data_IF_383256232688
#
_entry.id   IF_383256232688
#
_cell.length_a   1.000
_cell.length_b   1.000
_cell.length_c   1.000
_cell.angle_alpha   90.00
_cell.angle_beta   90.00
_cell.angle_gamma   90.00
#
_symmetry.space_group_name_H-M   'P 1'
#
loop_
_entity.id
_entity.type
_entity.pdbx_description
1 polymer ?
#
# COMPACT_ATOMS: atom_id res chain seq x y z
N UNK A 1 18.80 -5.74 -21.41
CA UNK A 1 18.35 -4.63 -20.41
C UNK A 1 17.47 -3.45 -20.94
N UNK A 2 16.42 -3.68 -21.08
CA UNK A 2 15.80 -2.47 -21.53
C UNK A 2 15.48 -1.78 -20.33
N UNK A 3 16.17 -0.32 -20.68
CA UNK A 3 16.11 0.49 -19.81
C UNK A 3 14.59 1.54 -20.10
N UNK A 4 13.73 1.08 -18.85
CA UNK A 4 12.86 1.76 -18.63
C UNK A 4 12.79 3.26 -18.54
N UNK A 5 12.78 4.17 -19.79
CA UNK A 5 13.05 5.27 -20.09
C UNK A 5 11.52 5.66 -18.95
N UNK A 6 12.27 6.40 -17.68
CA UNK A 6 11.37 7.29 -16.30
C UNK A 6 12.23 8.84 -16.70
N UNK A 7 10.68 9.54 -16.37
CA UNK A 7 10.84 11.11 -16.46
C UNK A 7 11.82 11.40 -14.94
N UNK A 8 12.53 12.30 -15.22
CA UNK A 8 12.82 13.20 -14.34
C UNK A 8 11.83 13.59 -12.68
N UNK A 9 10.73 13.90 -13.45
CA UNK A 9 9.51 14.41 -12.71
C UNK A 9 9.13 13.15 -12.06
N UNK A 10 8.77 12.12 -12.45
CA UNK A 10 8.21 10.72 -12.07
C UNK A 10 9.30 10.09 -11.14
N UNK A 11 10.20 10.14 -11.00
CA UNK A 11 11.51 10.35 -10.31
C UNK A 11 11.29 10.85 -8.97
N UNK A 12 11.62 11.99 -9.17
CA UNK A 12 11.26 12.63 -7.81
C UNK A 12 10.20 12.66 -7.04
N UNK A 13 8.91 12.61 -7.98
CA UNK A 13 7.54 11.92 -7.35
C UNK A 13 7.46 10.72 -6.37
N UNK A 14 8.21 9.49 -7.00
CA UNK A 14 9.04 8.12 -6.72
C UNK A 14 9.77 8.22 -5.05
N UNK A 15 10.63 9.34 -4.98
CA UNK A 15 11.60 9.18 -3.66
C UNK A 15 10.92 9.64 -2.68
N UNK A 16 9.47 10.07 -2.86
CA UNK A 16 8.62 11.36 -1.79
C UNK A 16 8.24 10.09 -0.83
N UNK A 17 8.12 9.34 -1.80
CA UNK A 17 7.21 7.49 -1.05
C UNK A 17 8.10 7.47 0.10
N UNK A 18 9.66 7.44 0.17
CA UNK A 18 9.73 7.22 2.18
C UNK A 18 9.44 8.32 2.72
N UNK A 19 9.26 9.44 2.65
CA UNK A 19 8.48 10.56 3.43
C UNK A 19 6.95 10.57 3.77
N UNK A 20 6.25 9.58 3.16
CA UNK A 20 4.79 9.93 3.44
C UNK A 20 4.16 7.93 3.54
N UNK A 21 3.75 8.01 5.03
CA UNK A 21 2.64 6.84 5.03
C UNK A 21 1.43 6.40 3.83
N UNK A 22 1.45 7.10 3.04
CA UNK A 22 0.51 6.45 1.91
C UNK A 22 0.90 7.68 0.78
N UNK A 23 0.73 6.74 -0.13
CA UNK A 23 0.97 7.51 -1.56
C UNK A 23 0.00 7.04 -2.92
N UNK A 24 -0.41 7.81 -3.27
CA UNK A 24 -1.34 7.40 -4.48
C UNK A 24 -0.97 7.30 -5.91
N UNK A 25 -0.27 6.82 -6.83
CA UNK A 25 0.04 6.39 -8.00
C UNK A 25 -1.45 6.86 -8.78
N UNK A 26 -1.51 7.41 -9.58
CA UNK A 26 -2.99 7.64 -10.41
C UNK A 26 -2.72 8.18 -11.83
N UNK A 27 -2.87 7.58 -13.14
CA UNK A 27 -2.60 7.60 -14.46
C UNK A 27 -3.92 6.43 -14.94
N UNK A 28 -4.12 6.87 -16.09
CA UNK A 28 -5.07 5.83 -17.07
C UNK A 28 -4.21 5.05 -17.65
N UNK A 29 -4.27 4.18 -18.62
CA UNK A 29 -4.08 2.57 -18.35
C UNK A 29 -3.30 2.67 -20.04
N UNK A 30 -2.05 2.24 -19.43
CA UNK A 30 -1.12 2.24 -20.61
C UNK A 30 0.22 3.43 -20.10
N UNK A 31 0.16 3.96 -19.23
CA UNK A 31 0.82 4.99 -19.07
C UNK A 31 2.06 4.88 -17.92
N UNK A 32 2.00 3.22 -17.65
CA UNK A 32 3.39 2.89 -17.03
C UNK A 32 3.63 2.80 -15.87
N UNK A 33 2.72 3.18 -14.75
CA UNK A 33 2.61 3.45 -13.64
C UNK A 33 2.64 2.24 -12.60
N UNK A 34 2.48 0.70 -13.50
CA UNK A 34 3.31 -0.56 -12.57
C UNK A 34 4.48 -0.70 -12.80
N UNK A 35 4.86 -0.34 -14.36
CA UNK A 35 6.04 -0.58 -14.85
C UNK A 35 6.71 0.87 -13.92
N UNK A 36 6.71 2.11 -13.55
CA UNK A 36 7.47 2.80 -12.89
C UNK A 36 7.25 2.43 -11.31
N UNK A 37 6.45 1.93 -10.66
CA UNK A 37 6.53 1.52 -9.12
C UNK A 37 7.34 0.30 -9.15
N UNK A 38 7.63 -0.79 -10.48
CA UNK A 38 8.35 -1.84 -10.55
C UNK A 38 9.64 -1.53 -10.59
N UNK A 39 10.74 -0.43 -11.01
CA UNK A 39 11.34 0.58 -10.86
C UNK A 39 12.06 0.70 -10.18
N UNK A 40 11.00 1.40 -9.22
CA UNK A 40 11.54 2.53 -8.28
C UNK A 40 11.21 1.26 -6.96
N UNK A 41 10.51 -0.10 -6.57
CA UNK A 41 10.73 -0.76 -5.98
C UNK A 41 12.04 -1.93 -5.84
N UNK A 42 12.38 -1.78 -7.19
CA UNK A 42 13.85 -2.94 -7.64
C UNK A 42 15.17 -1.88 -6.70
N UNK A 43 14.90 -0.62 -7.02
CA UNK A 43 16.14 0.71 -6.46
C UNK A 43 15.87 0.28 -5.16
N UNK A 44 14.83 0.47 -4.16
CA UNK A 44 15.04 0.48 -3.07
C UNK A 44 15.37 -0.72 -2.21
N UNK A 45 15.13 -2.01 -3.03
CA UNK A 45 16.17 -3.44 -2.31
C UNK A 45 17.38 -2.94 -2.76
N UNK A 46 17.78 -2.68 -3.55
CA UNK A 46 19.40 -2.63 -4.34
C UNK A 46 20.00 -1.87 -3.29
N UNK A 47 19.46 -0.47 -2.68
CA UNK A 47 20.13 0.53 -2.06
C UNK A 47 20.06 0.38 -0.58
N UNK A 48 18.89 -0.34 -0.39
CA UNK A 48 18.28 -0.96 1.40
C UNK A 48 18.68 -2.22 1.33
N UNK A 49 19.52 -2.94 1.57
CA UNK A 49 19.75 -4.15 1.72
C UNK A 49 18.60 -4.77 2.41
N UNK A 50 17.90 -4.60 2.79
CA UNK A 50 16.62 -4.82 3.72
C UNK A 50 15.28 -4.78 3.54
N UNK A 51 14.92 -3.92 2.60
CA UNK A 51 13.99 -3.25 2.07
C UNK A 51 13.02 -4.35 1.66
N UNK A 52 11.78 -4.13 2.42
CA UNK A 52 10.89 -5.23 2.41
C UNK A 52 9.77 -4.82 1.01
N UNK A 53 9.55 -5.24 -0.14
CA UNK A 53 8.40 -5.20 -0.90
C UNK A 53 7.40 -5.82 -0.75
N UNK A 54 5.67 -5.78 -0.23
CA UNK A 54 4.73 -6.66 -0.29
C UNK A 54 3.97 -6.51 -1.35
N UNK A 55 3.02 -7.46 -2.02
CA UNK A 55 2.54 -6.84 -2.91
C UNK A 55 1.04 -7.16 -3.16
N UNK A 56 -0.29 -6.44 -3.37
CA UNK A 56 -1.62 -7.10 -3.98
C UNK A 56 -1.75 -6.89 -4.87
N UNK A 57 -2.21 -7.48 -6.02
CA UNK A 57 -2.91 -7.15 -7.42
C UNK A 57 -4.46 -7.43 -6.73
N UNK A 58 -5.53 -6.63 -7.06
CA UNK A 58 -6.84 -6.47 -7.26
C UNK A 58 -7.25 -7.06 -8.35
N UNK A 59 -8.11 -8.00 -8.59
CA UNK A 59 -8.88 -8.73 -9.62
C UNK A 59 -10.07 -8.60 -9.54
N UNK A 60 -10.91 -8.44 -8.95
CA UNK A 60 -12.33 -8.44 -8.40
C UNK A 60 -12.57 -7.24 -7.31
N UNK A 61 -14.03 -7.18 -7.43
CA UNK A 61 -14.71 -5.89 -6.67
C UNK A 61 -14.83 -6.80 -5.30
N UNK A 62 -14.71 -8.05 -4.73
CA UNK A 62 -15.39 -8.41 -4.04
C UNK A 62 -14.23 -7.99 -2.52
N UNK A 63 -14.94 -7.75 -1.79
CA UNK A 63 -14.56 -7.41 -0.36
C UNK A 63 -13.43 -8.34 0.23
N UNK A 64 -14.24 -9.88 0.00
CA UNK A 64 -13.56 -10.63 0.54
C UNK A 64 -12.21 -11.12 -0.19
N UNK A 65 -12.32 -11.24 -1.34
CA UNK A 65 -11.29 -11.68 -2.53
C UNK A 65 -9.99 -11.17 -1.56
N UNK A 66 -10.29 -9.38 -1.70
CA UNK A 66 -9.72 -8.34 -1.74
C UNK A 66 -8.90 -8.79 -0.29
N UNK A 67 -9.59 -9.31 0.93
CA UNK A 67 -8.83 -9.75 2.49
C UNK A 67 -7.97 -10.93 2.42
N UNK A 68 -8.22 -11.75 1.40
CA UNK A 68 -7.48 -13.20 1.47
C UNK A 68 -6.23 -12.41 0.57
N UNK A 69 -6.28 -11.62 -0.49
CA UNK A 69 -5.06 -11.07 -1.17
C UNK A 69 -4.17 -9.88 0.09
N UNK A 70 -4.92 -9.49 0.73
CA UNK A 70 -4.02 -8.77 1.64
C UNK A 70 -3.96 -9.94 2.78
N UNK A 71 -4.16 -10.31 2.94
CA UNK A 71 -3.47 -11.71 4.04
C UNK A 71 -2.43 -12.06 3.53
N UNK A 72 -2.45 -12.54 2.71
CA UNK A 72 -1.67 -13.53 1.50
C UNK A 72 -0.41 -12.18 0.98
N UNK A 73 -0.44 -11.06 0.97
CA UNK A 73 0.59 -10.50 1.11
C UNK A 73 1.88 -10.62 2.22
N UNK A 74 1.31 -10.30 2.93
CA UNK A 74 2.13 -10.82 4.30
C UNK A 74 2.53 -12.40 4.42
N UNK A 75 2.42 -13.03 3.81
CA UNK A 75 2.71 -14.27 3.97
C UNK A 75 4.43 -14.74 4.28
N UNK A 76 5.48 -13.21 4.28
CA UNK A 76 6.27 -13.57 4.94
C UNK A 76 6.37 -13.27 6.24
N UNK A 77 5.10 -13.11 6.86
CA UNK A 77 4.83 -12.78 8.73
C UNK A 77 3.82 -13.64 8.79
N UNK A 78 4.18 -15.00 9.06
CA UNK A 78 3.41 -16.33 9.37
C UNK A 78 2.21 -15.85 10.35
N UNK A 79 2.70 -15.44 11.84
CA UNK A 79 1.74 -15.37 13.03
C UNK A 79 0.75 -13.97 12.93
N UNK A 80 1.34 -12.86 12.15
CA UNK A 80 0.80 -11.96 11.73
C UNK A 80 -0.85 -12.26 10.61
N UNK A 81 -0.03 -13.22 9.69
CA UNK A 81 -1.23 -13.40 8.37
C UNK A 81 -2.63 -14.64 9.30
N UNK A 82 -1.92 -15.29 10.30
CA UNK A 82 -3.03 -15.76 10.55
C UNK A 82 -4.06 -15.16 11.77
N UNK A 83 -3.30 -14.21 12.07
CA UNK A 83 -3.99 -13.14 13.30
C UNK A 83 -5.13 -12.56 12.39
N UNK A 84 -4.46 -12.09 11.13
CA UNK A 84 -5.07 -11.34 10.14
C UNK A 84 -6.36 -12.38 9.62
N UNK A 85 -6.36 -13.63 9.37
CA UNK A 85 -7.11 -14.61 8.92
C UNK A 85 -8.64 -14.74 9.59
N UNK A 86 -7.76 -14.61 10.90
CA UNK A 86 -8.77 -15.09 12.12
C UNK A 86 -9.75 -13.65 12.23
N UNK A 87 -9.15 -12.52 12.71
CA UNK A 87 -10.05 -11.31 12.99
C UNK A 87 -11.24 -11.32 11.47
N UNK A 88 -10.60 -11.32 10.35
CA UNK A 88 -11.49 -11.28 8.88
C UNK A 88 -11.40 -9.68 8.56
N UNK A 89 -11.95 -9.57 7.59
CA UNK A 89 -12.09 -8.14 7.21
C UNK A 89 -12.40 -7.36 8.25
N UNK A 90 -11.91 -5.69 8.31
CA UNK A 90 -12.70 -5.31 10.36
C UNK A 90 -13.45 -3.97 8.94
N UNK A 91 -14.45 -4.18 9.70
CA UNK A 91 -15.97 -3.58 9.10
C UNK A 91 -16.76 -2.32 10.29
N UNK A 92 -16.02 -2.14 11.59
CA UNK A 92 -15.46 -1.46 12.09
C UNK A 92 -14.72 -0.95 13.14
N UNK A 93 -14.89 0.15 13.24
CA UNK A 93 -13.65 0.70 13.88
C UNK A 93 -12.75 -0.07 15.20
N UNK A 94 -13.72 -0.57 16.10
CA UNK A 94 -12.93 -1.54 16.79
C UNK A 94 -12.29 -2.97 16.05
N UNK A 95 -12.69 -3.26 15.37
CA UNK A 95 -11.70 -4.46 14.46
C UNK A 95 -10.67 -3.91 13.41
N UNK A 96 -10.75 -2.71 12.99
CA UNK A 96 -10.22 -1.75 12.37
C UNK A 96 -8.71 -1.42 13.51
N UNK A 97 -9.06 -1.20 14.48
CA UNK A 97 -8.32 -1.02 15.43
C UNK A 97 -7.17 -1.87 16.26
N UNK A 98 -7.97 -3.08 16.07
CA UNK A 98 -7.26 -4.30 16.20
C UNK A 98 -6.44 -4.93 15.12
N UNK A 99 -6.64 -4.67 14.21
CA UNK A 99 -5.82 -4.56 12.42
C UNK A 99 -4.49 -3.63 12.98
N UNK A 100 -4.50 -2.72 13.22
CA UNK A 100 -3.86 -1.60 13.50
C UNK A 100 -2.45 -1.94 14.42
N UNK A 101 -3.34 -2.83 15.55
CA UNK A 101 -2.49 -3.11 16.86
C UNK A 101 -1.60 -4.83 16.12
N UNK A 102 -2.12 -5.08 15.40
CA UNK A 102 -1.55 -6.74 14.52
C UNK A 102 -0.72 -6.02 14.13
N UNK A 103 -0.99 -5.05 13.12
CA UNK A 103 0.48 -4.66 11.69
C UNK A 103 1.37 -4.18 12.93
N UNK A 104 1.18 -2.82 14.11
CA UNK A 104 2.06 -2.39 15.08
C UNK A 104 2.90 -3.05 15.63
N UNK A 105 2.25 -4.14 16.20
CA UNK A 105 3.30 -5.15 17.03
C UNK A 105 3.98 -6.30 16.05
N UNK A 106 3.96 -6.30 14.95
CA UNK A 106 4.38 -7.41 14.10
C UNK A 106 5.75 -6.44 13.25
N UNK A 107 5.57 -5.53 12.96
CA UNK A 107 6.26 -4.25 11.76
C UNK A 107 6.98 -3.35 12.82
N UNK A 108 6.55 -2.45 14.01
CA UNK A 108 7.19 -2.24 14.38
C UNK A 108 8.82 -1.42 14.39
N UNK A 109 8.97 -3.37 14.91
CA UNK A 109 10.63 -3.37 15.56
C UNK A 109 11.27 -3.68 14.00
N UNK A 110 10.74 -3.92 12.52
CA UNK A 110 11.53 -4.25 11.50
C UNK A 110 12.57 -3.66 11.50
N UNK A 111 13.85 -3.20 11.49
CA UNK A 111 15.04 -2.67 11.15
C UNK A 111 15.06 -2.44 9.41
N UNK A 112 14.25 -2.76 8.42
CA UNK A 112 13.63 -2.56 6.97
C UNK A 112 12.72 -1.76 6.63
N UNK A 113 12.66 -1.14 5.85
CA UNK A 113 12.02 0.10 5.44
C UNK A 113 10.57 -1.04 4.67
N UNK A 114 9.79 -0.84 4.89
CA UNK A 114 8.30 -1.77 4.19
C UNK A 114 7.21 -1.26 3.22
N UNK A 115 7.25 -1.63 2.05
CA UNK A 115 6.26 -0.96 0.97
C UNK A 115 4.78 -2.29 0.53
N UNK A 116 3.96 -1.57 1.38
CA UNK A 116 2.83 -2.51 0.50
C UNK A 116 2.19 -1.65 -0.31
N UNK A 117 2.51 -2.21 -1.49
CA UNK A 117 1.91 -1.85 -3.08
C UNK A 117 0.75 -2.83 -3.27
N UNK A 118 -0.23 -1.81 -3.51
CA UNK A 118 -1.79 -2.34 -4.05
C UNK A 118 -1.65 -2.10 -5.40
N UNK A 119 -2.03 -2.81 -6.39
CA UNK A 119 -1.99 -2.59 -7.69
C UNK A 119 -3.98 -2.33 -8.23
N UNK A 120 -4.41 -1.67 -9.01
CA UNK A 120 -5.37 -1.77 -9.74
C UNK A 120 -6.35 -1.64 -8.71
N UNK A 121 -6.45 -0.94 -7.86
CA UNK A 121 -7.08 -0.47 -6.81
C UNK A 121 -8.49 -0.15 -7.16
N UNK A 122 -8.83 0.50 -8.26
CA UNK A 122 -9.73 1.58 -8.71
C UNK A 122 -10.50 0.20 -9.34
N UNK A 123 -10.48 -1.26 -9.17
CA UNK A 123 -11.48 -2.05 -9.28
C UNK A 123 -12.70 -1.88 -7.79
N UNK A 124 -12.05 -1.44 -6.71
CA UNK A 124 -12.47 -1.50 -5.06
C UNK A 124 -12.82 -0.39 -4.94
N UNK A 125 -12.62 0.95 -5.33
CA UNK A 125 -12.66 2.12 -5.31
C UNK A 125 -13.61 3.18 -4.99
N UNK A 126 -14.64 2.35 -4.46
CA UNK A 126 -16.07 2.92 -3.91
C UNK A 126 -16.43 2.28 -2.80
N UNK A 127 -15.97 1.33 -1.98
CA UNK A 127 -16.98 0.90 -1.21
C UNK A 127 -15.49 1.02 0.20
N UNK A 128 -16.31 -0.43 1.76
CA UNK A 128 -15.68 0.53 2.47
C UNK A 128 -14.38 0.21 3.00
N UNK A 129 -13.39 0.14 1.54
CA UNK A 129 -12.03 0.22 2.05
C UNK A 129 -11.71 1.72 2.19
N UNK A 130 -12.15 2.62 1.79
CA UNK A 130 -11.30 4.06 2.44
C UNK A 130 -11.16 4.27 3.50
N UNK A 131 -12.48 4.12 4.66
CA UNK A 131 -12.14 4.14 5.96
C UNK A 131 -10.86 3.13 6.51
N UNK A 132 -10.50 2.11 6.07
CA UNK A 132 -9.52 1.36 5.94
C UNK A 132 -8.72 2.11 5.83
N UNK A 133 -8.21 2.56 4.80
CA UNK A 133 -7.15 3.11 4.45
C UNK A 133 -6.49 4.60 5.09
N UNK A 134 -7.60 5.01 5.07
CA UNK A 134 -7.70 6.24 6.24
C UNK A 134 -6.73 6.19 7.61
N UNK A 135 -7.40 5.24 7.72
CA UNK A 135 -6.54 4.75 9.30
C UNK A 135 -5.66 4.28 9.17
N UNK A 136 -5.25 3.45 8.47
CA UNK A 136 -4.03 2.87 8.43
C UNK A 136 -3.03 3.17 8.23
N UNK A 137 -3.18 4.70 7.12
CA UNK A 137 -2.05 5.51 7.00
C UNK A 137 -1.87 6.34 8.22
N UNK A 138 -2.27 6.45 8.85
CA UNK A 138 -2.14 7.19 10.34
C UNK A 138 -1.66 6.51 11.49
N UNK A 139 -1.74 4.73 11.50
CA UNK A 139 -1.73 4.14 12.69
C UNK A 139 -0.38 2.96 12.46
N UNK A 140 -0.23 3.51 10.90
CA UNK A 140 1.34 1.73 10.98
C UNK A 140 2.37 2.66 11.71
N UNK A 141 3.45 1.81 11.90
CA UNK A 141 4.85 2.33 12.17
C UNK A 141 5.21 3.06 10.95
N UNK A 142 6.15 3.96 11.65
CA UNK A 142 7.01 4.83 10.39
C UNK A 142 7.79 4.02 9.26
N UNK A 143 7.66 2.93 9.56
CA UNK A 143 8.78 1.86 8.55
C UNK A 143 7.89 1.89 7.20
N UNK A 144 6.51 1.19 7.50
CA UNK A 144 5.65 0.72 6.76
C UNK A 144 5.24 2.15 5.98
N UNK A 145 4.90 2.07 4.40
CA UNK A 145 4.63 2.72 3.35
C UNK A 145 3.83 1.99 2.73
N UNK A 146 2.80 2.75 2.49
CA UNK A 146 1.28 1.76 1.21
C UNK A 146 1.84 2.81 0.53
N UNK A 147 1.36 2.12 -1.19
CA UNK A 147 1.57 2.52 -2.57
C UNK A 147 0.51 1.80 -2.98
N UNK A 148 -0.68 3.03 -3.36
CA UNK A 148 -1.72 2.63 -4.24
C UNK A 148 -1.43 2.90 -5.82
N UNK A 149 -1.79 2.43 -6.42
CA UNK A 149 -2.01 2.49 -7.96
C UNK A 149 -2.96 2.05 -7.96
N UNK A 150 -3.87 3.01 -8.85
CA UNK A 150 -4.69 3.04 -9.79
C UNK A 150 -5.32 3.75 -10.92
N UNK A 151 -5.99 3.64 -11.74
CA UNK A 151 -6.50 4.40 -12.86
C UNK A 151 -7.36 5.98 -12.88
N UNK A 152 -7.83 5.74 -11.56
CA UNK A 152 -9.17 6.78 -11.30
C UNK A 152 -8.50 7.41 -9.71
N UNK A 153 -8.65 8.61 -9.94
CA UNK A 153 -8.46 8.91 -8.46
C UNK A 153 -9.44 8.37 -7.25
N UNK A 154 -8.80 7.64 -5.86
CA UNK A 154 -9.54 6.75 -5.22
C UNK A 154 -10.04 7.75 -4.21
N UNK A 155 -9.58 8.89 -3.82
CA UNK A 155 -9.93 9.76 -2.81
C UNK A 155 -10.55 11.03 -3.16
N UNK A 156 -11.59 11.62 -2.50
CA UNK A 156 -11.98 13.16 -2.62
C UNK A 156 -10.84 13.94 -2.32
N UNK A 157 -11.49 15.23 -2.43
CA UNK A 157 -10.93 16.52 -2.06
C UNK A 157 -10.54 16.59 -0.07
N UNK A 158 -12.01 16.17 0.20
CA UNK A 158 -12.25 16.02 1.61
C UNK A 158 -11.00 14.60 2.27
N UNK A 159 -11.51 13.57 1.63
CA UNK A 159 -10.13 12.87 1.84
C UNK A 159 -8.81 13.11 2.28
N UNK A 160 -8.16 13.90 0.84
CA UNK A 160 -6.90 13.42 0.70
C UNK A 160 -6.34 15.34 1.30
N UNK A 161 -7.31 15.91 1.83
CA UNK A 161 -6.87 17.23 2.96
C UNK A 161 -6.54 16.32 4.09
N UNK A 162 -7.18 15.35 4.44
CA UNK A 162 -7.40 14.48 5.90
C UNK A 162 -5.85 13.42 5.99
N UNK A 163 -5.43 13.08 4.62
CA UNK A 163 -4.55 12.48 4.73
C UNK A 163 -3.29 13.29 4.93
N UNK A 164 -2.95 14.69 4.49
CA UNK A 164 -1.84 15.53 4.73
C UNK A 164 -0.71 15.60 3.24
N UNK A 165 -0.71 14.71 3.12
CA UNK A 165 0.72 14.45 1.56
C UNK A 165 0.07 13.31 0.99
N UNK A 166 -0.65 14.01 0.04
CA UNK A 166 -0.93 12.75 -1.45
C UNK A 166 -0.06 13.30 -2.66
N UNK A 167 0.34 12.30 -3.37
CA UNK A 167 1.57 12.52 -4.83
C UNK A 167 0.22 12.44 -5.88
#
# INVERSE_FOLDING_TARGET
LNDVFISQRLKRRLNEINNCPLTTIVAPMGFGKTTAVNWWAQRQVKSQDDAVILRQVIVTDSITDFWIGFCRAFKGYPVLTEQMKALGYPRDATAISMLAELLDDALSRSPSQIYLVMDDLHILAQKPLIPLLLFLSRSLPDCVHIILVSRNQIFNEEERMRLGHLL
#
